data_IF_888886975975
#
_entry.id   IF_888886975975
#
_cell.length_a   1.000
_cell.length_b   1.000
_cell.length_c   1.000
_cell.angle_alpha   90.00
_cell.angle_beta   90.00
_cell.angle_gamma   90.00
#
_symmetry.space_group_name_H-M   'P 1'
#
loop_
_entity.id
_entity.type
_entity.pdbx_description
1 polymer ?
#
# COMPACT_ATOMS: atom_id res chain seq x y z
N UNK A 1 28.32 30.67 -22.00
CA UNK A 1 28.32 30.06 -21.31
C UNK A 1 27.17 28.76 -21.39
N UNK A 2 27.30 27.55 -22.21
CA UNK A 2 26.23 26.79 -22.38
C UNK A 2 26.02 26.36 -20.59
N UNK A 3 24.57 26.72 -20.79
CA UNK A 3 23.63 26.23 -19.44
C UNK A 3 23.42 24.58 -20.38
N UNK A 4 24.24 23.94 -18.71
CA UNK A 4 24.10 22.23 -18.31
C UNK A 4 23.03 22.06 -18.53
N UNK A 5 22.27 20.98 -19.54
CA UNK A 5 20.76 20.40 -19.41
C UNK A 5 20.70 19.28 -18.11
N UNK A 6 19.55 20.20 -17.23
CA UNK A 6 18.99 19.31 -15.76
C UNK A 6 19.40 17.72 -15.98
N UNK A 7 20.14 17.18 -14.82
CA UNK A 7 20.87 15.75 -14.73
C UNK A 7 19.38 14.97 -14.49
N UNK A 8 18.24 14.84 -15.90
CA UNK A 8 16.85 14.52 -15.76
C UNK A 8 17.09 12.96 -15.41
N UNK A 9 17.73 11.83 -15.32
CA UNK A 9 17.92 10.85 -14.63
C UNK A 9 18.10 10.66 -13.44
N UNK A 10 18.96 11.52 -12.74
CA UNK A 10 18.52 11.72 -11.34
C UNK A 10 16.78 11.91 -10.70
N UNK A 11 16.43 12.70 -11.33
CA UNK A 11 15.04 13.75 -11.12
C UNK A 11 14.09 11.95 -11.23
N UNK A 12 14.32 11.64 -12.21
CA UNK A 12 13.57 10.36 -12.74
C UNK A 12 13.71 9.66 -11.76
N UNK A 13 14.75 9.03 -11.21
CA UNK A 13 15.16 7.43 -9.75
C UNK A 13 14.37 8.44 -8.87
N UNK A 14 14.40 9.96 -8.44
CA UNK A 14 13.73 10.68 -7.19
C UNK A 14 12.47 9.87 -7.28
N UNK A 15 11.96 9.99 -8.04
CA UNK A 15 10.45 10.19 -8.46
C UNK A 15 10.01 8.97 -8.46
N UNK A 16 10.88 7.90 -8.95
CA UNK A 16 9.97 6.44 -8.98
C UNK A 16 9.97 5.85 -7.03
N UNK A 17 11.55 6.37 -6.42
CA UNK A 17 11.25 6.09 -4.97
C UNK A 17 10.08 6.46 -4.82
N UNK A 18 9.93 7.39 -4.56
CA UNK A 18 8.68 8.83 -4.38
C UNK A 18 7.98 8.05 -4.17
N UNK A 19 7.12 7.48 -5.68
CA UNK A 19 6.10 7.27 -6.20
C UNK A 19 5.73 5.95 -5.43
N UNK A 20 7.05 4.73 -5.40
CA UNK A 20 6.95 3.48 -4.55
C UNK A 20 6.91 3.81 -2.97
N UNK A 21 7.03 4.71 -2.14
CA UNK A 21 6.77 4.95 -0.99
C UNK A 21 5.29 5.32 -0.82
N UNK A 22 4.78 5.96 -1.77
CA UNK A 22 3.42 6.86 -1.62
C UNK A 22 2.47 5.39 -1.79
N UNK A 23 2.75 4.68 -2.56
CA UNK A 23 2.34 3.47 -3.16
C UNK A 23 1.99 2.39 -1.60
N UNK A 24 3.61 2.66 -1.24
CA UNK A 24 2.75 1.02 -0.33
C UNK A 24 2.31 2.01 1.39
N UNK A 25 1.88 3.51 0.80
CA UNK A 25 1.04 4.16 2.42
C UNK A 25 -0.32 3.78 1.87
N UNK A 26 -0.48 3.57 0.91
CA UNK A 26 -2.01 3.92 -0.22
C UNK A 26 -2.78 2.47 0.18
N UNK A 27 -3.67 2.59 1.44
CA UNK A 27 -4.43 1.41 1.31
C UNK A 27 -5.79 1.72 1.05
N UNK A 28 -5.88 0.57 -0.19
CA UNK A 28 -6.93 1.19 -0.67
C UNK A 28 -8.11 -0.53 -0.72
N UNK A 29 -9.36 -0.12 -0.03
CA UNK A 29 -10.52 -0.98 0.06
C UNK A 29 -10.80 -1.62 -1.31
N UNK A 30 -11.00 -2.91 -1.89
CA UNK A 30 -11.43 -3.79 -2.54
C UNK A 30 -12.38 -4.30 -2.51
N UNK A 31 -13.07 -4.45 -1.27
CA UNK A 31 -13.95 -5.42 -1.09
C UNK A 31 -14.30 -5.24 0.48
N UNK A 32 -15.47 -5.72 1.26
CA UNK A 32 -15.95 -5.97 2.39
C UNK A 32 -16.95 -7.13 2.44
N UNK A 33 -16.87 -8.22 3.04
CA UNK A 33 -17.68 -9.39 3.32
C UNK A 33 -17.89 -9.27 4.72
N UNK A 34 -19.23 -9.87 5.29
CA UNK A 34 -19.75 -9.36 6.15
C UNK A 34 -20.19 -10.63 6.51
N UNK A 35 -19.71 -11.86 7.47
CA UNK A 35 -20.69 -13.16 7.56
C UNK A 35 -20.45 -13.66 9.19
N UNK A 36 -21.74 -14.44 10.07
CA UNK A 36 -21.70 -14.50 11.41
C UNK A 36 -21.53 -13.18 11.62
N UNK A 37 -21.35 -12.08 11.75
CA UNK A 37 -21.25 -10.60 13.12
C UNK A 37 -20.19 -10.20 12.59
N UNK A 38 -18.61 -11.33 11.69
CA UNK A 38 -17.74 -10.69 11.59
C UNK A 38 -17.41 -10.34 10.51
N UNK A 39 -16.56 -9.29 10.23
CA UNK A 39 -16.16 -8.28 8.93
C UNK A 39 -14.87 -8.57 8.39
N UNK A 40 -14.76 -9.20 7.11
CA UNK A 40 -13.54 -9.36 7.06
C UNK A 40 -13.37 -8.44 5.24
N UNK A 41 -12.62 -7.96 5.51
CA UNK A 41 -12.31 -6.48 4.22
C UNK A 41 -10.70 -6.86 3.38
N UNK A 42 -11.30 -6.88 2.14
CA UNK A 42 -10.06 -7.10 1.52
C UNK A 42 -9.68 -5.74 1.26
N UNK A 43 -8.14 -5.48 1.22
CA UNK A 43 -7.51 -4.22 1.15
C UNK A 43 -6.46 -4.35 0.14
N UNK A 44 -6.05 -3.97 -1.14
CA UNK A 44 -4.81 -3.58 -1.66
C UNK A 44 -3.65 -2.46 -0.96
N UNK A 45 -2.60 -3.14 -0.76
CA UNK A 45 -1.54 -2.26 -0.03
C UNK A 45 0.05 -2.39 -1.05
N UNK A 46 0.38 -1.27 -1.73
CA UNK A 46 1.87 -1.62 -2.09
C UNK A 46 1.53 -2.49 -3.55
N UNK A 47 0.48 -2.82 -3.88
CA UNK A 47 0.52 -3.71 -4.91
C UNK A 47 -0.06 -5.19 -4.60
N UNK A 48 -0.04 -5.38 -2.86
CA UNK A 48 -0.92 -7.00 -2.72
C UNK A 48 -1.94 -7.06 -1.67
N UNK A 49 -2.97 -8.00 -2.22
CA UNK A 49 -4.21 -7.66 -1.46
C UNK A 49 -3.67 -8.50 0.08
N UNK A 50 -4.72 -7.90 0.81
CA UNK A 50 -4.83 -8.27 2.26
C UNK A 50 -5.98 -8.48 2.42
N UNK A 51 -6.28 -9.46 3.42
CA UNK A 51 -7.44 -10.22 3.65
C UNK A 51 -7.37 -9.70 5.50
N UNK A 52 -8.40 -8.15 6.38
CA UNK A 52 -7.92 -7.98 7.22
C UNK A 52 -9.22 -7.93 8.23
N UNK A 53 -9.51 -7.42 9.17
CA UNK A 53 -10.71 -7.35 10.43
C UNK A 53 -10.47 -5.72 10.76
N UNK A 54 -11.76 -5.46 10.62
CA UNK A 54 -11.91 -4.08 10.82
C UNK A 54 -10.43 -3.04 12.09
N UNK A 55 -10.24 -4.20 13.25
CA UNK A 55 -9.08 -3.47 14.03
C UNK A 55 -7.80 -3.41 13.11
N UNK A 56 -7.60 -4.48 12.29
CA UNK A 56 -6.58 -4.15 11.06
C UNK A 56 -6.54 -3.38 9.92
N UNK A 57 -7.71 -3.08 9.80
CA UNK A 57 -8.07 -2.22 8.64
C UNK A 57 -7.85 -0.75 9.44
N UNK A 58 -8.01 -0.52 10.45
CA UNK A 58 -7.88 0.65 11.34
C UNK A 58 -6.54 0.99 11.85
N UNK A 59 -5.23 0.05 12.22
CA UNK A 59 -4.36 0.17 12.12
C UNK A 59 -3.29 0.52 11.36
N UNK A 60 -3.66 0.08 10.10
CA UNK A 60 -3.30 0.61 8.52
C UNK A 60 -3.50 1.65 7.78
N UNK A 61 -4.87 2.20 8.33
CA UNK A 61 -5.55 3.79 7.69
C UNK A 61 -4.60 4.42 8.83
N UNK A 62 -3.97 4.31 10.00
CA UNK A 62 -3.15 4.87 10.99
C UNK A 62 -1.86 4.90 10.08
N UNK A 63 -1.30 4.07 9.14
CA UNK A 63 0.04 3.98 8.50
C UNK A 63 0.58 3.15 9.19
N UNK A 64 -0.17 1.62 9.68
CA UNK A 64 1.11 0.59 10.08
C UNK A 64 1.10 -0.15 8.61
N UNK A 65 2.07 -0.77 8.24
CA UNK A 65 2.53 -1.51 7.39
C UNK A 65 2.03 -2.91 7.78
N UNK A 66 1.72 -4.12 6.40
CA UNK A 66 1.07 -5.00 6.97
C UNK A 66 1.80 -6.02 7.51
N UNK A 67 3.07 -5.48 7.50
CA UNK A 67 4.50 -6.62 7.71
C UNK A 67 4.54 -6.19 9.64
N UNK A 68 4.50 -4.99 10.13
CA UNK A 68 4.22 -4.60 11.37
C UNK A 68 3.17 -5.58 12.17
N UNK A 69 1.93 -5.77 11.04
CA UNK A 69 0.69 -6.15 11.77
C UNK A 69 0.46 -8.12 11.54
N UNK A 70 1.90 -8.66 11.09
CA UNK A 70 2.08 -9.81 11.08
C UNK A 70 1.13 -9.99 9.62
N UNK A 71 0.57 -9.72 9.23
CA UNK A 71 -0.66 -10.21 8.23
C UNK A 71 0.04 -10.25 6.67
N UNK A 72 -0.51 -11.57 6.29
CA UNK A 72 0.04 -12.04 5.14
C UNK A 72 -0.47 -11.75 3.90
N UNK A 73 0.11 -11.98 2.68
CA UNK A 73 -0.73 -11.43 1.63
C UNK A 73 -1.20 -12.33 1.34
N UNK A 74 -2.45 -12.53 0.37
CA UNK A 74 -3.47 -13.44 0.13
C UNK A 74 -3.32 -13.99 -1.11
N UNK A 75 -2.84 -15.14 -1.68
CA UNK A 75 -1.93 -15.81 -2.97
C UNK A 75 -3.89 -15.43 -3.65
N UNK A 76 -3.49 -14.75 -4.76
CA UNK A 76 -4.13 -14.59 -6.17
C UNK A 76 -4.38 -15.77 -6.83
N UNK A 77 -5.56 -16.51 -6.49
CA UNK A 77 -5.98 -17.74 -6.95
C UNK A 77 -7.07 -17.61 -8.38
#
# INVERSE_FOLDING_TARGET
MPRMPPDTSKHLASRHAVKRVLDRQKVVTVSKRFDHGHVTTRVLVGGEYYEVDNRQLDLLEMGRSPAQLGIEPVAHH
#
